data_IF_461680695151
#
_entry.id   IF_461680695151
#
_cell.length_a   1.000
_cell.length_b   1.000
_cell.length_c   1.000
_cell.angle_alpha   90.00
_cell.angle_beta   90.00
_cell.angle_gamma   90.00
#
_symmetry.space_group_name_H-M   'P 1'
#
loop_
_entity.id
_entity.type
_entity.pdbx_description
1 polymer ?
#
# COMPACT_ATOMS: atom_id res chain seq x y z
N UNK A 1 18.90 38.93 -22.37
CA UNK A 1 17.70 39.29 -21.95
C UNK A 1 17.16 37.98 -21.58
N UNK A 2 16.82 37.95 -20.11
CA UNK A 2 16.36 36.34 -19.58
C UNK A 2 17.13 35.00 -20.12
N UNK A 3 17.66 34.51 -19.00
CA UNK A 3 18.24 33.32 -19.32
C UNK A 3 17.21 32.15 -19.17
N UNK A 4 17.67 30.76 -20.12
CA UNK A 4 16.80 29.89 -19.87
C UNK A 4 16.55 29.39 -18.70
N UNK A 5 17.34 29.73 -17.26
CA UNK A 5 17.06 28.84 -16.04
C UNK A 5 15.82 29.47 -15.40
N UNK A 6 15.23 30.50 -16.29
CA UNK A 6 14.03 31.30 -15.15
C UNK A 6 13.10 30.54 -15.36
N UNK A 7 12.78 29.27 -16.80
CA UNK A 7 11.61 28.39 -17.08
C UNK A 7 11.58 27.25 -16.44
N UNK A 8 12.71 27.10 -15.88
CA UNK A 8 12.59 25.56 -15.22
C UNK A 8 12.46 25.72 -13.72
N UNK A 9 12.60 27.00 -13.66
CA UNK A 9 12.55 27.54 -12.09
C UNK A 9 11.03 27.40 -11.62
N UNK A 10 10.25 28.15 -12.71
CA UNK A 10 8.72 28.29 -12.59
C UNK A 10 8.57 26.64 -12.28
N UNK A 11 8.53 25.99 -13.62
CA UNK A 11 7.88 24.58 -13.22
C UNK A 11 8.38 23.47 -12.02
N UNK A 12 9.19 23.65 -11.60
CA UNK A 12 9.81 23.32 -9.71
C UNK A 12 8.84 23.96 -9.17
N UNK A 13 8.71 25.06 -9.16
CA UNK A 13 7.63 25.73 -8.05
C UNK A 13 6.33 25.36 -8.13
N UNK A 14 6.09 24.60 -9.84
CA UNK A 14 4.09 24.03 -9.75
C UNK A 14 3.71 23.13 -9.13
N UNK A 15 5.15 22.39 -9.13
CA UNK A 15 4.90 20.62 -8.80
C UNK A 15 5.31 20.99 -7.26
N UNK A 16 5.52 21.83 -6.64
CA UNK A 16 5.34 21.95 -4.71
C UNK A 16 4.28 22.35 -4.79
N UNK A 17 3.90 23.11 -5.52
CA UNK A 17 2.03 23.87 -4.83
C UNK A 17 1.08 22.56 -5.09
N UNK A 18 1.16 21.51 -6.13
CA UNK A 18 0.34 20.73 -6.32
C UNK A 18 0.02 19.87 -5.60
N UNK A 19 1.53 19.40 -3.97
CA UNK A 19 1.15 18.19 -3.21
C UNK A 19 0.69 18.74 -2.02
N UNK A 20 0.63 20.40 -2.20
CA UNK A 20 -0.53 20.83 -1.22
C UNK A 20 -1.29 21.72 -0.87
N UNK A 21 -2.15 21.30 -2.12
CA UNK A 21 -3.70 21.84 -2.13
C UNK A 21 -4.46 20.97 -1.46
N UNK A 22 -4.24 19.79 -0.91
CA UNK A 22 -5.81 19.45 -0.71
C UNK A 22 -5.39 18.46 0.88
N UNK A 23 -4.76 18.92 1.75
CA UNK A 23 -4.21 18.71 3.17
C UNK A 23 -4.64 19.74 3.99
N UNK A 24 -5.60 20.38 4.38
CA UNK A 24 -6.03 20.97 5.43
C UNK A 24 -6.54 20.60 6.61
N UNK A 25 -6.75 19.60 6.92
CA UNK A 25 -6.67 19.03 8.27
C UNK A 25 -5.64 18.52 8.69
N UNK A 26 -5.49 17.72 8.10
CA UNK A 26 -4.35 16.93 8.34
C UNK A 26 -2.73 17.54 8.54
N UNK A 27 -2.72 18.96 7.74
CA UNK A 27 -1.55 19.79 8.15
C UNK A 27 -2.08 20.68 9.34
N UNK A 28 -2.98 20.93 9.70
CA UNK A 28 -3.33 21.56 10.73
C UNK A 28 -3.23 21.02 12.00
N UNK A 29 -3.77 19.33 12.39
CA UNK A 29 -3.16 18.72 13.37
C UNK A 29 -2.13 17.90 13.41
N UNK A 30 -1.14 18.69 12.01
CA UNK A 30 0.47 18.38 12.05
C UNK A 30 1.11 19.28 12.91
N UNK A 31 0.36 20.33 12.59
CA UNK A 31 1.57 21.62 12.83
C UNK A 31 0.61 21.73 14.56
N UNK A 32 -0.07 21.39 15.02
CA UNK A 32 -0.14 21.19 16.19
C UNK A 32 0.29 20.19 17.14
N UNK A 33 1.03 18.86 16.38
CA UNK A 33 1.66 18.16 17.19
C UNK A 33 3.15 18.07 16.44
N UNK A 34 4.69 18.31 16.97
CA UNK A 34 5.36 18.55 16.59
C UNK A 34 6.41 16.97 16.49
N UNK A 35 5.64 16.32 15.25
CA UNK A 35 5.98 15.31 15.32
C UNK A 35 7.62 15.36 14.23
N UNK A 36 8.14 14.23 13.70
CA UNK A 36 9.16 14.33 12.92
C UNK A 36 8.41 13.42 11.94
N UNK A 37 8.08 13.47 10.68
CA UNK A 37 7.57 12.67 9.51
C UNK A 37 8.12 11.95 8.58
N UNK A 38 8.32 10.77 8.85
CA UNK A 38 9.05 9.86 7.97
C UNK A 38 7.88 8.48 7.31
N UNK A 39 8.50 8.87 5.67
CA UNK A 39 7.90 7.51 5.34
C UNK A 39 8.84 6.59 5.17
N UNK A 40 7.86 4.95 5.00
CA UNK A 40 8.03 3.83 5.04
C UNK A 40 7.56 3.37 4.19
N UNK A 41 7.97 2.57 3.19
CA UNK A 41 7.57 1.84 1.65
C UNK A 41 8.07 0.08 2.41
N UNK A 42 6.95 -0.96 2.37
CA UNK A 42 7.41 -2.08 2.54
C UNK A 42 6.74 -2.35 0.76
N UNK A 43 7.99 -3.00 0.24
CA UNK A 43 7.67 -3.53 -1.32
C UNK A 43 8.15 -4.99 -1.22
N UNK A 44 8.11 -5.47 -2.86
CA UNK A 44 8.78 -6.42 -3.31
C UNK A 44 10.14 -5.95 -4.23
N UNK A 45 10.94 -6.95 -4.43
CA UNK A 45 12.02 -7.25 -5.24
C UNK A 45 12.10 -7.88 -6.23
N UNK A 46 12.41 -7.92 -7.10
CA UNK A 46 12.75 -9.27 -8.25
C UNK A 46 13.98 -9.26 -9.04
N UNK A 47 14.99 -9.98 -9.06
CA UNK A 47 16.19 -9.84 -9.51
C UNK A 47 16.21 -9.87 -11.25
N UNK A 48 15.06 -10.67 -11.81
CA UNK A 48 14.27 -10.72 -13.34
C UNK A 48 13.66 -9.41 -13.29
N UNK A 49 13.56 -8.95 -14.67
CA UNK A 49 12.41 -8.26 -14.98
C UNK A 49 11.00 -8.71 -14.83
N UNK A 50 10.32 -7.86 -14.27
CA UNK A 50 8.39 -8.17 -13.93
C UNK A 50 7.85 -8.66 -14.94
N UNK A 51 8.42 -7.63 -16.22
CA UNK A 51 7.05 -7.94 -17.11
C UNK A 51 7.31 -9.26 -18.21
N UNK A 52 9.29 -9.60 -17.52
CA UNK A 52 9.26 -11.05 -18.26
C UNK A 52 8.59 -12.04 -17.25
N UNK A 53 8.53 -12.25 -16.26
CA UNK A 53 8.29 -13.11 -15.27
C UNK A 53 6.32 -13.16 -15.47
N UNK A 54 5.78 -11.85 -15.75
CA UNK A 54 4.53 -12.12 -15.72
C UNK A 54 4.37 -12.60 -17.16
N UNK A 55 5.04 -12.12 -18.04
CA UNK A 55 4.39 -12.67 -19.27
C UNK A 55 4.83 -14.32 -19.50
N UNK A 56 5.60 -14.86 -18.59
CA UNK A 56 5.94 -16.24 -18.65
C UNK A 56 4.77 -17.15 -18.07
N UNK A 57 4.72 -16.23 -16.92
CA UNK A 57 3.42 -17.12 -15.77
C UNK A 57 2.36 -16.76 -16.72
N UNK A 58 1.60 -16.22 -17.24
CA UNK A 58 0.50 -15.84 -18.11
C UNK A 58 0.76 -16.79 -19.75
N UNK A 59 1.83 -16.80 -20.06
CA UNK A 59 2.06 -17.99 -21.31
C UNK A 59 2.23 -19.61 -20.76
N UNK A 60 2.18 -19.67 -20.08
CA UNK A 60 2.59 -20.97 -18.63
C UNK A 60 0.90 -21.07 -18.32
N UNK A 61 -0.11 -20.34 -17.53
CA UNK A 61 -1.03 -20.69 -16.99
C UNK A 61 -0.96 -20.79 -15.66
N UNK A 62 0.38 -20.34 -15.00
CA UNK A 62 0.87 -20.36 -13.48
C UNK A 62 0.84 -19.68 -13.21
N UNK A 63 0.72 -18.69 -12.04
CA UNK A 63 1.23 -17.99 -10.77
C UNK A 63 3.04 -17.39 -11.70
N UNK A 64 2.87 -16.18 -11.58
CA UNK A 64 4.57 -15.80 -11.79
C UNK A 64 5.08 -15.75 -10.72
N UNK A 65 6.47 -16.67 -10.64
CA UNK A 65 7.10 -16.77 -9.36
C UNK A 65 7.29 -15.26 -8.66
N UNK A 66 7.40 -16.08 -7.26
CA UNK A 66 7.28 -14.67 -5.88
C UNK A 66 8.59 -13.99 -6.09
N UNK A 67 8.64 -12.98 -5.09
CA UNK A 67 9.74 -12.14 -5.41
C UNK A 67 11.19 -12.74 -4.65
N UNK A 68 12.32 -12.25 -4.89
CA UNK A 68 13.33 -12.54 -4.58
C UNK A 68 13.89 -12.28 -2.94
N UNK A 69 13.07 -10.72 -2.75
CA UNK A 69 13.13 -10.07 -1.48
C UNK A 69 12.01 -9.02 -1.21
N UNK A 70 11.11 -8.74 -0.14
CA UNK A 70 10.31 -7.92 0.25
C UNK A 70 12.22 -7.14 0.75
N UNK A 71 11.53 -5.16 0.65
CA UNK A 71 12.20 -4.40 0.78
C UNK A 71 11.75 -3.32 2.33
N UNK A 72 12.48 -2.39 2.62
CA UNK A 72 11.62 -1.42 3.38
C UNK A 72 12.76 -0.16 2.97
N UNK A 73 11.84 0.73 1.99
CA UNK A 73 12.76 2.00 1.28
C UNK A 73 13.11 1.34 0.26
N UNK A 74 13.03 0.52 -0.41
CA UNK A 74 14.02 -0.20 -1.35
C UNK A 74 14.65 -1.28 -1.04
N UNK A 75 15.21 -1.33 -0.11
CA UNK A 75 16.22 -1.91 0.47
C UNK A 75 16.29 -3.12 1.06
N UNK A 76 16.54 -4.29 0.96
CA UNK A 76 15.94 -5.76 1.75
C UNK A 76 17.09 -5.60 3.04
N UNK A 77 17.91 -5.27 3.68
CA UNK A 77 18.25 -5.35 5.07
C UNK A 77 19.45 -6.31 4.57
N UNK A 78 20.27 -6.25 5.92
CA UNK A 78 21.48 -7.04 6.09
C UNK A 78 21.18 -8.79 6.31
N UNK A 79 19.98 -9.14 6.16
CA UNK A 79 19.56 -10.77 6.22
C UNK A 79 19.94 -11.28 4.86
N UNK A 80 19.86 -10.25 3.50
CA UNK A 80 20.28 -10.81 1.95
C UNK A 80 21.58 -10.70 1.97
N UNK A 81 22.18 -11.52 0.73
CA UNK A 81 23.06 -10.96 0.07
C UNK A 81 23.27 -9.79 -0.47
N UNK A 82 24.81 -9.24 -0.10
CA UNK A 82 24.94 -8.01 -1.03
C UNK A 82 24.26 -6.42 -0.76
N UNK A 83 23.07 -6.78 0.45
CA UNK A 83 22.45 -5.65 1.11
C UNK A 83 22.61 -5.43 1.92
N UNK A 84 23.57 -5.51 3.02
CA UNK A 84 24.17 -4.85 4.35
C UNK A 84 24.80 -3.31 4.36
N UNK A 85 25.47 -3.20 3.28
CA UNK A 85 26.09 -1.52 3.19
C UNK A 85 25.16 -0.78 2.83
N UNK A 86 23.99 -1.18 2.45
CA UNK A 86 22.72 -0.65 2.00
C UNK A 86 21.43 -0.45 2.74
N UNK A 87 21.19 -0.92 4.04
CA UNK A 87 20.22 -1.47 4.67
C UNK A 87 19.47 0.12 4.93
N UNK A 88 18.67 0.21 4.82
CA UNK A 88 17.70 1.98 5.22
C UNK A 88 18.09 1.91 6.52
N UNK A 89 18.20 2.86 7.32
CA UNK A 89 18.38 3.45 8.47
C UNK A 89 17.83 4.43 8.90
N UNK A 90 16.99 4.79 9.82
CA UNK A 90 16.46 6.13 10.38
C UNK A 90 17.19 6.59 11.52
N UNK A 91 17.28 7.87 11.47
CA UNK A 91 17.89 8.39 12.83
C UNK A 91 16.91 8.95 14.21
N UNK A 92 17.19 8.90 14.88
CA UNK A 92 15.78 9.15 16.07
C UNK A 92 16.50 9.47 17.84
N UNK A 93 15.93 10.42 18.19
CA UNK A 93 16.71 11.03 19.46
C UNK A 93 15.84 10.83 20.66
N UNK A 94 16.64 10.73 21.36
CA UNK A 94 15.57 9.41 22.64
C UNK A 94 14.94 10.64 23.45
N UNK A 95 13.60 10.06 23.85
CA UNK A 95 12.49 11.18 24.68
C UNK A 95 11.92 11.47 23.24
N UNK A 96 12.20 11.74 21.52
CA UNK A 96 11.12 12.16 21.20
C UNK A 96 9.92 11.00 20.11
N UNK A 97 9.23 11.74 20.10
CA UNK A 97 7.77 11.34 19.22
C UNK A 97 7.86 11.03 17.54
N UNK A 98 7.90 9.83 16.50
CA UNK A 98 8.01 9.95 15.25
C UNK A 98 6.67 9.66 14.54
N UNK A 99 5.84 10.69 13.82
CA UNK A 99 4.83 10.32 12.85
C UNK A 99 5.58 9.07 11.89
N UNK A 100 5.35 7.48 11.76
CA UNK A 100 5.94 6.83 10.59
C UNK A 100 4.69 6.80 9.25
N UNK A 101 4.49 6.94 8.19
CA UNK A 101 4.14 6.87 7.47
C UNK A 101 4.27 5.33 6.56
N UNK A 102 3.83 4.10 6.84
CA UNK A 102 3.88 3.40 6.41
C UNK A 102 2.89 2.67 5.32
N UNK A 103 3.64 2.38 4.21
CA UNK A 103 2.75 2.42 2.91
C UNK A 103 3.25 0.77 2.56
N UNK A 104 2.48 -0.44 2.03
CA UNK A 104 2.60 -1.33 1.34
C UNK A 104 2.25 -1.16 -0.18
N UNK A 105 3.57 -1.02 -0.78
CA UNK A 105 4.06 -0.87 -2.53
C UNK A 105 4.29 -2.38 -2.65
N UNK A 106 4.54 -3.61 -2.04
CA UNK A 106 4.29 -4.47 -2.65
C UNK A 106 3.37 -4.93 -3.82
N UNK A 107 3.41 -6.08 -4.93
CA UNK A 107 2.42 -6.32 -5.75
C UNK A 107 1.14 -7.52 -4.97
N UNK A 108 2.15 -8.59 -4.02
CA UNK A 108 1.40 -9.79 -3.69
C UNK A 108 1.22 -9.77 -2.39
N UNK A 109 1.85 -9.50 -1.57
CA UNK A 109 1.61 -9.64 -0.32
C UNK A 109 1.46 -8.61 0.77
N UNK A 110 0.02 -9.03 1.67
CA UNK A 110 0.29 -8.47 2.68
C UNK A 110 1.38 -8.51 3.75
N UNK A 111 1.57 -7.42 4.42
CA UNK A 111 2.75 -7.58 5.52
C UNK A 111 2.66 -7.20 6.71
N UNK A 112 3.52 -7.80 7.40
CA UNK A 112 3.31 -7.79 8.80
C UNK A 112 4.51 -6.69 8.89
N UNK A 113 4.54 -5.31 9.44
CA UNK A 113 5.22 -4.67 9.98
C UNK A 113 5.72 -4.31 11.08
N UNK A 114 6.49 -4.61 12.03
CA UNK A 114 7.32 -3.66 13.66
C UNK A 114 8.46 -3.66 13.75
N UNK A 115 8.82 -2.73 14.75
CA UNK A 115 9.83 -2.56 15.22
C UNK A 115 10.19 -2.63 16.75
N UNK A 116 11.82 -3.57 16.62
CA UNK A 116 12.33 -4.02 17.52
C UNK A 116 11.86 -3.20 19.15
N UNK A 117 11.45 -3.54 20.33
CA UNK A 117 11.27 -3.20 21.35
C UNK A 117 10.61 -1.94 21.21
N UNK A 118 9.79 -1.49 20.23
CA UNK A 118 9.39 0.20 20.03
C UNK A 118 7.60 -0.72 19.64
N UNK A 119 6.76 0.25 20.69
CA UNK A 119 5.21 -0.44 20.25
C UNK A 119 4.96 0.96 19.10
N UNK A 120 3.55 0.68 18.18
CA UNK A 120 3.43 1.77 17.15
C UNK A 120 1.90 1.86 17.80
N UNK A 121 1.72 3.14 17.91
CA UNK A 121 0.48 3.76 18.25
C UNK A 121 -0.63 4.25 16.37
N UNK A 122 -1.10 3.02 15.96
CA UNK A 122 -1.92 3.56 15.04
C UNK A 122 -2.66 4.81 15.20
N UNK A 123 -2.79 5.79 14.44
CA UNK A 123 -3.68 7.00 14.31
C UNK A 123 -3.96 7.65 12.66
N UNK A 124 -3.90 6.48 11.91
CA UNK A 124 -4.96 6.93 10.33
C UNK A 124 -4.26 5.85 9.78
N UNK A 125 -5.54 5.29 8.80
CA UNK A 125 -5.44 4.82 7.77
C UNK A 125 -6.11 5.27 6.52
N UNK A 126 -5.32 5.11 5.52
CA UNK A 126 -5.51 5.56 4.03
C UNK A 126 -6.56 7.03 4.28
N UNK A 127 -5.67 8.14 4.74
CA UNK A 127 -5.81 9.07 4.51
C UNK A 127 -6.91 9.97 5.49
N UNK A 128 -7.55 9.02 6.56
CA UNK A 128 -8.54 9.10 7.60
C UNK A 128 -8.06 8.94 8.61
N UNK A 129 -8.60 9.52 9.90
CA UNK A 129 -7.77 9.19 10.97
C UNK A 129 -8.92 8.07 11.70
N UNK A 130 -8.27 7.56 12.35
CA UNK A 130 -8.98 6.27 13.14
C UNK A 130 -8.69 6.45 14.78
N UNK A 131 -9.50 5.96 15.61
CA UNK A 131 -9.50 5.72 16.87
C UNK A 131 -8.18 5.19 17.41
N UNK A 132 -7.35 6.13 18.05
CA UNK A 132 -6.14 5.62 18.05
C UNK A 132 -6.17 4.35 19.34
N UNK A 133 -5.15 3.33 18.78
CA UNK A 133 -4.70 1.95 19.45
C UNK A 133 -3.30 1.72 19.55
N UNK A 134 -2.80 0.99 20.59
CA UNK A 134 -1.51 0.48 20.06
C UNK A 134 -1.61 -0.74 19.99
N UNK A 135 -0.21 -0.78 19.42
CA UNK A 135 0.17 -2.54 18.60
C UNK A 135 1.85 -2.66 18.88
N UNK A 136 2.54 -3.85 18.42
CA UNK A 136 3.68 -4.28 18.20
C UNK A 136 3.53 -4.56 16.97
N UNK A 137 2.96 -4.89 16.30
CA UNK A 137 3.12 -4.90 14.92
C UNK A 137 2.22 -4.43 14.16
N UNK A 138 2.14 -4.40 12.52
CA UNK A 138 0.52 -3.56 11.91
C UNK A 138 0.35 -4.63 11.03
N UNK A 139 -1.01 -5.36 10.48
CA UNK A 139 -0.81 -5.79 9.36
C UNK A 139 -1.24 -4.68 8.25
N UNK A 140 -0.60 -4.64 7.12
CA UNK A 140 -0.96 -3.47 5.97
C UNK A 140 -0.96 -4.84 4.76
N UNK A 141 -1.97 -4.13 3.92
CA UNK A 141 -2.24 -4.95 2.39
C UNK A 141 -1.76 -3.91 1.88
N UNK A 142 -1.14 -4.58 0.59
CA UNK A 142 -1.45 -3.79 -1.06
C UNK A 142 -1.75 -2.52 -1.34
N UNK A 143 -1.43 -1.62 -1.48
CA UNK A 143 -2.35 0.09 -1.37
C UNK A 143 -2.73 0.56 -0.08
N UNK A 144 -2.88 -0.16 0.53
CA UNK A 144 -2.82 0.63 2.28
C UNK A 144 -1.87 1.31 2.57
N UNK A 145 -2.34 2.48 3.14
CA UNK A 145 -0.62 3.39 3.92
C UNK A 145 -2.21 3.26 4.95
N UNK A 146 -0.75 3.27 6.64
CA UNK A 146 -0.90 3.46 8.00
C UNK A 146 -0.14 4.28 8.56
N UNK A 147 -0.50 5.32 9.31
CA UNK A 147 0.56 5.74 9.89
C UNK A 147 0.52 5.66 11.54
N UNK A 148 1.28 5.45 11.85
CA UNK A 148 1.68 5.40 13.20
C UNK A 148 2.95 6.37 13.90
N UNK A 149 2.47 6.60 15.51
CA UNK A 149 3.25 6.82 16.23
C UNK A 149 4.62 6.52 16.83
N UNK A 150 5.41 6.57 16.86
CA UNK A 150 6.88 5.74 17.52
C UNK A 150 7.70 6.72 18.56
N UNK A 151 7.03 6.36 19.69
CA UNK A 151 8.25 7.25 20.85
C UNK A 151 9.45 6.38 20.89
N UNK A 152 10.70 7.04 20.89
CA UNK A 152 12.01 6.47 21.01
C UNK A 152 12.11 6.42 22.35
N UNK A 153 11.43 5.81 23.44
CA UNK A 153 11.81 5.41 24.79
C UNK A 153 12.42 4.16 24.94
N UNK A 154 13.44 3.99 24.00
CA UNK A 154 14.61 2.56 24.69
C UNK A 154 15.59 3.18 25.22
N UNK A 155 16.65 1.62 25.49
CA UNK A 155 17.84 2.26 25.72
C UNK A 155 18.51 2.52 24.16
N UNK A 156 19.35 3.93 23.99
CA UNK A 156 19.87 4.16 23.12
C UNK A 156 20.68 3.15 22.49
N UNK A 157 20.15 2.78 21.10
CA UNK A 157 20.80 1.64 20.78
C UNK A 157 20.24 2.00 19.21
N UNK A 158 20.84 0.32 18.64
CA UNK A 158 19.77 -0.15 16.95
C UNK A 158 18.79 -1.43 17.33
N UNK A 159 17.90 -0.96 16.83
CA UNK A 159 16.72 -1.69 16.51
C UNK A 159 16.01 -2.25 14.97
N UNK A 160 16.17 -3.20 14.37
CA UNK A 160 15.60 -3.51 13.49
C UNK A 160 13.77 -3.35 13.54
N UNK A 161 13.77 -2.34 12.57
CA UNK A 161 12.14 -2.37 11.34
C UNK A 161 12.65 -3.44 11.09
N UNK A 162 11.19 -4.92 10.79
CA UNK A 162 11.11 -5.93 10.40
C UNK A 162 9.83 -5.89 9.52
N UNK A 163 9.93 -6.46 7.95
CA UNK A 163 8.61 -6.85 7.52
C UNK A 163 8.43 -8.26 7.27
N UNK A 164 7.62 -8.71 7.28
CA UNK A 164 7.13 -10.49 6.56
C UNK A 164 5.94 -10.48 6.03
N UNK A 165 5.46 -11.40 5.01
CA UNK A 165 4.73 -11.65 4.50
C UNK A 165 3.59 -12.67 5.71
N UNK A 166 2.66 -11.62 5.55
CA UNK A 166 1.21 -12.96 6.26
C UNK A 166 0.69 -13.36 4.68
N UNK A 167 -0.07 -14.94 5.76
CA UNK A 167 -0.11 -15.51 4.47
C UNK A 167 -0.69 -16.88 5.13
N UNK A 168 -2.35 -17.13 5.22
CA UNK A 168 -2.99 -18.03 5.90
C UNK A 168 -4.15 -19.02 4.86
N UNK A 169 -3.47 -18.48 3.71
CA UNK A 169 -3.81 -19.52 2.45
C UNK A 169 -2.92 -20.53 1.80
N UNK A 170 -2.92 -21.79 1.51
CA UNK A 170 -1.81 -22.74 1.41
C UNK A 170 -0.76 -22.66 -0.10
N UNK A 171 -0.81 -21.44 -0.47
CA UNK A 171 -0.21 -21.11 -1.23
C UNK A 171 1.69 -20.29 -0.83
N UNK A 172 2.31 -20.74 -1.88
CA UNK A 172 3.74 -20.19 -1.23
C UNK A 172 4.11 -18.15 -1.43
N UNK A 173 4.60 -18.02 -0.82
CA UNK A 173 5.37 -16.79 -0.52
C UNK A 173 6.52 -16.39 -0.37
N UNK A 174 6.99 -15.13 -0.51
CA UNK A 174 8.55 -14.86 0.25
C UNK A 174 8.21 -14.70 1.45
N UNK A 175 8.82 -15.51 2.09
CA UNK A 175 8.67 -16.03 2.97
C UNK A 175 9.98 -15.60 4.23
N UNK A 176 10.88 -14.52 3.44
CA UNK A 176 12.21 -13.75 4.11
C UNK A 176 11.46 -12.62 4.75
N UNK A 177 12.44 -12.13 5.66
CA UNK A 177 12.48 -11.12 6.73
C UNK A 177 13.08 -9.96 6.01
N UNK A 178 12.15 -8.81 5.66
CA UNK A 178 13.19 -7.77 5.18
C UNK A 178 13.34 -6.84 6.33
N UNK A 179 14.95 -6.58 6.15
CA UNK A 179 14.69 -5.30 7.56
C UNK A 179 15.49 -3.98 7.49
N UNK A 180 14.73 -2.39 8.03
CA UNK A 180 15.49 -1.69 8.32
C UNK A 180 15.77 -1.43 9.73
N UNK A 181 16.54 -0.20 9.98
CA UNK A 181 17.10 0.31 11.08
C UNK A 181 16.43 1.60 11.73
N UNK A 182 15.65 1.34 13.15
CA UNK A 182 16.34 2.60 13.67
C UNK A 182 16.92 2.71 14.51
N UNK A 183 18.16 3.63 14.68
CA UNK A 183 19.52 4.00 15.46
C UNK A 183 18.61 5.28 16.02
N UNK A 184 19.43 4.98 17.29
CA UNK A 184 19.08 6.62 18.84
C UNK A 184 21.07 7.20 17.66
N UNK A 185 20.61 8.49 18.08
CA UNK A 185 21.75 9.53 17.76
C UNK A 185 23.02 9.21 18.60
N UNK A 186 24.49 9.24 17.88
CA UNK A 186 25.47 8.75 18.40
C UNK A 186 25.88 6.95 19.02
N UNK A 187 25.22 6.53 17.96
CA UNK A 187 25.52 4.57 18.73
C UNK A 187 26.45 4.30 17.21
N UNK A 188 26.97 3.85 17.67
CA UNK A 188 28.18 3.31 16.51
C UNK A 188 27.49 2.55 15.83
N UNK A 189 27.91 1.99 14.24
CA UNK A 189 27.34 1.06 13.67
C UNK A 189 27.49 -0.24 13.77
N UNK A 190 28.80 -0.45 14.71
CA UNK A 190 29.33 -1.89 15.33
C UNK A 190 28.25 -2.77 16.21
N UNK A 191 27.24 -1.74 17.38
CA UNK A 191 26.04 -2.01 18.02
C UNK A 191 25.28 -2.78 16.67
N UNK A 192 25.11 -4.21 17.52
CA UNK A 192 24.18 -5.14 16.13
C UNK A 192 22.73 -4.52 16.40
N UNK A 193 21.61 -4.34 15.59
CA UNK A 193 20.23 -4.39 15.76
C UNK A 193 20.04 -5.39 16.27
N UNK A 194 18.59 -5.74 17.32
CA UNK A 194 17.87 -6.66 17.40
C UNK A 194 16.82 -6.81 16.69
N UNK A 195 16.21 -7.83 16.70
CA UNK A 195 15.05 -8.08 15.49
C UNK A 195 14.01 -7.81 16.53
N UNK A 196 13.00 -7.73 15.70
CA UNK A 196 11.89 -7.71 16.06
C UNK A 196 10.76 -8.79 16.18
N UNK A 197 9.99 -8.78 17.24
CA UNK A 197 8.83 -10.39 17.32
C UNK A 197 7.79 -9.85 16.29
N UNK A 198 7.90 -10.71 15.29
CA UNK A 198 7.02 -10.49 13.65
C UNK A 198 5.72 -11.57 14.33
N UNK A 199 4.42 -11.30 14.14
CA UNK A 199 3.33 -12.78 14.75
C UNK A 199 3.73 -13.80 13.44
N UNK A 200 3.39 -15.16 13.39
CA UNK A 200 3.35 -15.79 12.72
C UNK A 200 3.18 -16.09 11.22
N UNK A 201 3.46 -16.42 10.17
CA UNK A 201 3.27 -15.77 8.82
C UNK A 201 1.42 -16.41 8.51
N UNK A 202 1.39 -17.48 9.30
CA UNK A 202 -0.03 -18.02 9.04
C UNK A 202 -1.08 -17.06 10.27
N UNK A 203 -0.99 -16.54 11.27
CA UNK A 203 -1.63 -15.67 11.75
C UNK A 203 -2.85 -14.53 11.76
N UNK A 204 -3.98 -16.08 11.55
CA UNK A 204 -5.15 -15.09 11.38
C UNK A 204 -6.02 -14.80 13.09
N UNK A 205 -5.34 -14.93 13.38
CA UNK A 205 -5.79 -14.50 14.60
C UNK A 205 -5.53 -12.96 15.11
N UNK A 206 -4.38 -12.66 14.56
CA UNK A 206 -3.52 -11.07 14.96
C UNK A 206 -4.40 -10.70 13.51
N UNK A 207 -4.84 -11.28 12.53
CA UNK A 207 -5.04 -10.21 11.11
C UNK A 207 -6.19 -10.12 11.71
N UNK A 208 -7.27 -10.66 12.45
CA UNK A 208 -8.60 -10.69 13.20
C UNK A 208 -8.55 -9.44 13.91
N UNK A 209 -8.24 -9.42 14.90
CA UNK A 209 -7.52 -8.67 15.91
C UNK A 209 -7.24 -7.46 15.67
N UNK A 210 -5.87 -6.93 14.73
CA UNK A 210 -5.64 -5.92 14.55
C UNK A 210 -7.23 -5.06 13.24
N UNK A 211 -7.79 -5.79 12.54
CA UNK A 211 -8.65 -5.21 12.10
C UNK A 211 -9.95 -4.77 12.48
N UNK A 212 -10.18 -5.65 13.66
CA UNK A 212 -11.05 -5.54 14.66
C UNK A 212 -10.89 -3.50 15.44
N UNK A 213 -9.67 -3.39 15.55
CA UNK A 213 -9.57 -1.92 16.11
C UNK A 213 -9.42 -1.33 15.27
N UNK A 214 -9.43 -1.51 13.77
CA UNK A 214 -9.49 -0.06 12.82
C UNK A 214 -11.27 0.28 12.98
N UNK A 215 -11.33 1.36 13.53
CA UNK A 215 -12.67 1.90 13.88
C UNK A 215 -12.16 3.63 13.64
N UNK A 216 -13.42 4.46 13.16
CA UNK A 216 -13.59 5.71 13.24
C UNK A 216 -13.32 6.64 14.24
N UNK A 217 -12.41 7.50 14.04
CA UNK A 217 -12.23 8.43 15.29
C UNK A 217 -13.47 8.66 16.01
N UNK A 218 -14.63 8.91 15.14
CA UNK A 218 -15.97 9.00 15.78
C UNK A 218 -16.33 9.60 17.62
N UNK A 219 -15.90 10.67 17.64
CA UNK A 219 -15.71 11.33 18.93
C UNK A 219 -16.89 12.46 19.58
N UNK A 220 -17.06 13.19 20.79
CA UNK A 220 -17.79 14.05 20.26
C UNK A 220 -17.34 15.71 19.96
N UNK A 221 -16.03 15.20 19.91
CA UNK A 221 -14.98 16.67 18.89
C UNK A 221 -15.21 16.60 17.43
N UNK A 222 -14.94 15.21 16.96
CA UNK A 222 -15.22 15.04 16.10
C UNK A 222 -15.47 14.03 15.45
N UNK A 223 -17.39 13.84 15.52
CA UNK A 223 -18.37 13.21 15.05
C UNK A 223 -18.27 12.63 13.92
N UNK A 224 -18.20 11.24 13.55
CA UNK A 224 -17.73 10.46 12.10
C UNK A 224 -19.66 10.58 11.58
N UNK A 225 -20.13 11.77 10.53
CA UNK A 225 -21.15 11.84 9.94
C UNK A 225 -21.81 11.26 8.92
N UNK A 226 -22.05 9.41 8.74
CA UNK A 226 -21.97 8.57 7.46
C UNK A 226 -23.98 8.80 7.85
N UNK A 227 -24.10 8.64 6.30
CA UNK A 227 -25.62 8.19 6.11
C UNK A 227 -25.81 7.09 7.58
N UNK A 228 -26.64 6.69 7.79
CA UNK A 228 -27.82 5.43 8.86
C UNK A 228 -28.76 5.05 8.30
N UNK A 229 -28.99 5.11 6.74
CA UNK A 229 -30.01 4.49 6.52
C UNK A 229 -28.95 3.76 4.94
N UNK A 230 -29.30 2.77 4.89
CA UNK A 230 -28.68 2.16 3.69
C UNK A 230 -29.95 1.97 2.41
N UNK A 231 -29.42 2.60 1.06
CA UNK A 231 -30.27 2.58 0.23
C UNK A 231 -29.98 1.63 -1.04
N UNK A 232 -28.96 0.81 -0.75
CA UNK A 232 -28.42 0.25 -1.66
C UNK A 232 -27.89 -1.14 -0.83
N UNK A 233 -28.22 -1.91 -1.46
CA UNK A 233 -27.50 -3.45 -0.71
C UNK A 233 -26.41 -4.07 -1.82
N UNK A 234 -25.36 -4.07 -1.66
CA UNK A 234 -24.53 -4.15 -2.44
C UNK A 234 -23.74 -5.90 -2.56
N UNK A 235 -23.71 -6.84 -3.09
CA UNK A 235 -23.54 -8.39 -2.85
C UNK A 235 -22.61 -8.85 -3.75
N UNK A 236 -21.22 -9.03 -3.64
CA UNK A 236 -20.28 -9.73 -3.64
C UNK A 236 -19.82 -10.84 -3.82
N UNK A 237 -19.51 -11.92 -4.15
CA UNK A 237 -18.95 -13.43 -4.71
C UNK A 237 -17.47 -12.78 -4.82
N UNK A 238 -16.63 -12.96 -3.86
CA UNK A 238 -15.27 -13.37 -5.10
C UNK A 238 -14.90 -15.16 -4.99
N UNK A 239 -13.91 -14.78 -6.00
CA UNK A 239 -13.30 -16.25 -6.46
C UNK A 239 -12.63 -16.56 -7.27
N UNK A 240 -11.84 -17.63 -6.46
CA UNK A 240 -10.66 -17.71 -7.20
C UNK A 240 -10.51 -19.02 -8.06
N UNK A 241 -10.31 -19.59 -9.31
CA UNK A 241 -10.29 -20.86 -10.19
C UNK A 241 -9.07 -20.78 -10.99
N UNK A 242 -10.12 -21.95 -11.84
CA UNK A 242 -9.02 -22.43 -13.38
C UNK A 242 -10.14 -22.47 -14.26
N UNK A 243 -9.18 -22.39 -15.31
CA UNK A 243 -10.67 -22.30 -16.76
C UNK A 243 -9.78 -22.98 -17.88
N UNK A 244 -10.33 -22.96 -18.62
CA UNK A 244 -9.63 -24.58 -19.69
C UNK A 244 -8.28 -23.63 -20.45
N UNK A 245 -7.30 -23.90 -20.63
CA UNK A 245 -6.12 -23.26 -21.60
C UNK A 245 -5.14 -24.13 -22.46
N UNK A 246 -5.77 -24.71 -23.66
CA UNK A 246 -4.97 -26.06 -23.74
C UNK A 246 -3.85 -25.45 -24.43
N UNK A 247 -3.29 -24.24 -24.84
CA UNK A 247 -1.83 -24.00 -24.93
C UNK A 247 -1.00 -23.46 -23.54
N UNK A 248 -1.57 -23.47 -22.10
CA UNK A 248 -1.19 -23.32 -21.40
C UNK A 248 -0.21 -24.99 -20.59
N UNK A 249 0.59 -24.75 -19.98
CA UNK A 249 1.73 -25.78 -19.82
C UNK A 249 0.61 -27.50 -18.71
N UNK A 250 -0.26 -26.65 -18.30
CA UNK A 250 -1.18 -28.15 -17.69
C UNK A 250 -2.73 -27.80 -18.15
N UNK A 251 -3.58 -27.63 -19.18
CA UNK A 251 -4.17 -27.11 -20.10
C UNK A 251 -5.21 -26.74 -19.15
N UNK A 252 -4.93 -25.50 -18.24
CA UNK A 252 -5.21 -24.49 -17.78
C UNK A 252 -4.91 -23.58 -17.16
N UNK A 253 -5.55 -22.47 -17.03
CA UNK A 253 -4.98 -21.23 -16.73
C UNK A 253 -5.87 -20.90 -15.24
N UNK A 254 -4.77 -20.14 -13.99
CA UNK A 254 -5.84 -19.27 -12.86
C UNK A 254 -6.83 -18.63 -13.73
N UNK A 255 -7.90 -17.88 -13.22
CA UNK A 255 -8.81 -16.66 -12.86
C UNK A 255 -8.96 -16.60 -11.38
N UNK A 256 -9.47 -15.25 -11.41
CA UNK A 256 -10.09 -14.83 -10.52
C UNK A 256 -11.80 -13.82 -10.95
N UNK A 257 -12.58 -13.71 -10.16
CA UNK A 257 -13.76 -13.84 -10.31
C UNK A 257 -15.11 -12.90 -9.46
N UNK A 258 -15.25 -11.94 -10.03
CA UNK A 258 -16.67 -11.41 -9.26
C UNK A 258 -17.86 -11.58 -9.44
N UNK A 259 -18.22 -12.54 -8.67
CA UNK A 259 -20.15 -13.37 -9.02
C UNK A 259 -19.96 -14.15 -10.47
N UNK A 260 -19.00 -14.97 -10.05
CA UNK A 260 -18.31 -15.57 -10.97
C UNK A 260 -17.95 -15.16 -12.60
N UNK A 261 -18.40 -13.99 -12.59
CA UNK A 261 -17.50 -13.38 -13.59
C UNK A 261 -16.50 -12.82 -13.22
N UNK A 262 -15.33 -13.22 -14.58
CA UNK A 262 -14.17 -12.77 -14.82
C UNK A 262 -13.60 -11.81 -15.81
N UNK A 263 -13.33 -10.39 -15.38
CA UNK A 263 -12.73 -9.52 -16.22
C UNK A 263 -11.73 -9.42 -16.80
N UNK A 264 -12.30 -9.57 -17.99
CA UNK A 264 -11.47 -9.05 -19.52
C UNK A 264 -11.10 -7.56 -19.67
N UNK A 265 -9.84 -7.18 -19.74
CA UNK A 265 -9.45 -5.30 -19.94
C UNK A 265 -10.29 -5.36 -21.17
N UNK A 266 -10.47 -4.31 -21.28
CA UNK A 266 -11.34 -4.05 -22.92
C UNK A 266 -10.15 -3.39 -23.57
N UNK A 267 -10.24 -3.65 -24.81
CA UNK A 267 -9.43 -2.65 -25.79
C UNK A 267 -9.39 -1.21 -25.76
N UNK A 268 -10.46 -0.55 -24.94
CA UNK A 268 -10.81 0.70 -24.89
C UNK A 268 -10.48 1.11 -23.57
N UNK A 269 -9.56 1.72 -23.03
CA UNK A 269 -9.60 2.34 -22.04
C UNK A 269 -10.43 2.83 -21.02
N UNK A 270 -10.89 2.39 -19.92
CA UNK A 270 -12.06 2.57 -18.83
C UNK A 270 -12.22 4.13 -18.71
N UNK A 271 -11.23 5.11 -18.94
CA UNK A 271 -11.33 5.90 -18.72
C UNK A 271 -11.51 6.51 -20.13
N UNK A 272 -11.64 6.31 -21.05
CA UNK A 272 -11.87 6.29 -22.83
C UNK A 272 -13.70 6.59 -22.69
N UNK A 273 -13.85 5.03 -22.20
CA UNK A 273 -15.20 4.14 -22.50
C UNK A 273 -16.30 5.61 -21.75
N UNK A 274 -15.27 6.20 -20.57
CA UNK A 274 -16.66 7.33 -19.82
C UNK A 274 -16.49 8.39 -20.22
N UNK A 275 -15.80 8.96 -20.97
CA UNK A 275 -15.46 10.31 -22.14
C UNK A 275 -16.31 9.83 -23.24
N UNK A 276 -16.51 8.97 -24.12
CA UNK A 276 -17.22 9.25 -25.17
C UNK A 276 -18.80 8.40 -25.12
N UNK A 277 -19.04 8.79 -23.69
CA UNK A 277 -20.10 8.40 -23.12
C UNK A 277 -21.24 7.41 -22.78
N UNK A 278 -19.91 6.20 -22.34
CA UNK A 278 -20.47 4.84 -21.94
C UNK A 278 -20.09 5.45 -20.05
N UNK A 279 -20.95 6.17 -19.58
CA UNK A 279 -20.98 6.86 -18.22
C UNK A 279 -20.12 6.48 -17.14
N UNK A 280 -20.04 7.03 -15.69
CA UNK A 280 -18.76 7.32 -14.53
C UNK A 280 -18.15 6.06 -14.05
N UNK A 281 -17.10 5.51 -15.09
CA UNK A 281 -16.38 4.44 -14.96
C UNK A 281 -15.60 4.09 -13.62
N UNK A 282 -16.05 3.54 -12.61
CA UNK A 282 -14.91 3.25 -11.16
C UNK A 282 -14.53 1.91 -11.15
N UNK A 283 -13.65 1.70 -11.10
CA UNK A 283 -12.66 0.45 -11.18
C UNK A 283 -12.51 0.16 -9.99
N UNK A 284 -13.04 -1.05 -9.41
CA UNK A 284 -13.08 -1.87 -8.14
C UNK A 284 -12.27 -3.44 -8.31
N UNK A 285 -10.83 -3.37 -7.73
CA UNK A 285 -9.92 -4.45 -7.75
C UNK A 285 -9.34 -5.07 -6.56
N UNK A 286 -8.72 -6.19 -7.03
CA UNK A 286 -8.06 -6.71 -5.64
C UNK A 286 -6.64 -6.11 -6.06
N UNK A 287 -6.17 -5.36 -4.95
CA UNK A 287 -5.25 -5.09 -5.09
C UNK A 287 -3.58 -5.61 -5.18
N UNK A 288 -4.32 -7.14 -4.86
CA UNK A 288 -3.09 -8.16 -5.17
C UNK A 288 -2.88 -7.96 -6.54
N UNK A 289 -1.98 -7.92 -7.27
CA UNK A 289 -1.93 -7.42 -8.83
C UNK A 289 -1.88 -8.70 -9.38
N UNK A 290 -1.57 -9.77 -9.07
CA UNK A 290 -1.96 -11.26 -9.94
C UNK A 290 -3.09 -11.51 -9.79
N UNK A 291 -4.18 -11.46 -8.57
CA UNK A 291 -5.73 -11.62 -8.69
C UNK A 291 -6.14 -10.25 -9.86
N UNK A 292 -5.77 -9.21 -9.81
CA UNK A 292 -6.53 -8.23 -11.25
C UNK A 292 -5.88 -8.81 -12.27
N UNK A 293 -4.72 -9.72 -12.44
CA UNK A 293 -4.42 -10.06 -13.68
C UNK A 293 -5.35 -11.38 -14.09
N UNK A 294 -5.57 -12.06 -13.04
CA UNK A 294 -6.70 -13.03 -13.63
C UNK A 294 -8.29 -12.69 -13.91
N UNK A 295 -8.00 -11.12 -13.01
CA UNK A 295 -9.85 -11.12 -13.27
C UNK A 295 -10.42 -10.30 -12.36
N UNK A 296 -9.51 -10.45 -11.20
CA UNK A 296 -10.46 -10.04 -10.09
C UNK A 296 -10.62 -8.16 -9.59
N UNK A 297 -11.72 -7.83 -10.73
CA UNK A 297 -11.97 -6.55 -11.17
C UNK A 297 -13.23 -6.53 -11.52
N UNK A 298 -13.82 -5.10 -11.60
CA UNK A 298 -15.15 -4.76 -12.38
C UNK A 298 -15.04 -3.17 -12.44
N UNK A 299 -15.69 -2.77 -13.03
CA UNK A 299 -15.88 -1.35 -12.81
C UNK A 299 -17.38 -0.82 -12.36
N UNK A 300 -17.42 -0.10 -11.41
CA UNK A 300 -19.11 0.53 -11.71
C UNK A 300 -19.61 2.02 -12.54
N UNK A 301 -20.83 1.54 -12.56
CA UNK A 301 -21.23 2.77 -14.30
C UNK A 301 -22.27 3.67 -12.69
N UNK A 302 -21.52 4.79 -12.74
CA UNK A 302 -22.10 5.85 -11.85
C UNK A 302 -22.58 7.11 -12.89
N UNK A 303 -23.80 7.27 -13.11
CA UNK A 303 -24.46 8.02 -13.87
C UNK A 303 -24.31 9.82 -13.31
N UNK A 304 -24.65 11.01 -14.47
CA UNK A 304 -24.09 12.19 -13.76
C UNK A 304 -25.94 12.60 -12.80
N UNK A 305 -25.48 13.43 -11.82
CA UNK A 305 -26.98 13.64 -10.92
C UNK A 305 -27.01 14.93 -11.84
N UNK A 306 -28.26 15.81 -11.33
CA UNK A 306 -29.05 16.43 -11.60
C UNK A 306 -28.04 18.34 -11.86
N UNK A 307 -27.03 18.26 -10.38
CA UNK A 307 -26.41 19.48 -10.73
C UNK A 307 -24.75 19.11 -11.26
N UNK A 308 -24.81 20.43 -11.74
CA UNK A 308 -22.98 20.28 -12.51
C UNK A 308 -22.03 19.92 -11.73
N UNK A 309 -22.01 20.17 -10.16
CA UNK A 309 -21.20 19.19 -9.06
C UNK A 309 -21.33 17.95 -9.55
N UNK A 310 -22.31 17.22 -9.58
CA UNK A 310 -22.64 15.54 -9.54
C UNK A 310 -22.40 15.75 -11.12
N UNK A 311 -21.85 16.30 -11.63
CA UNK A 311 -21.73 15.74 -13.27
C UNK A 311 -19.93 15.48 -13.75
N UNK A 312 -19.53 14.38 -14.16
CA UNK A 312 -18.32 14.61 -14.67
C UNK A 312 -18.02 15.27 -15.89
N UNK A 313 -16.48 16.40 -15.53
CA UNK A 313 -15.94 16.84 -16.59
C UNK A 313 -15.72 16.25 -17.98
N UNK A 314 -15.83 17.34 -19.05
CA UNK A 314 -15.73 16.49 -20.54
C UNK A 314 -13.74 16.04 -20.40
N UNK A 315 -14.07 15.41 -21.16
CA UNK A 315 -12.79 14.60 -21.91
C UNK A 315 -11.41 15.35 -21.85
N UNK A 316 -9.87 15.72 -21.27
CA UNK A 316 -8.77 16.42 -21.61
C UNK A 316 -8.93 16.12 -23.63
N UNK A 317 -8.60 17.20 -24.14
CA UNK A 317 -8.22 17.67 -25.54
C UNK A 317 -6.69 16.52 -25.79
N UNK A 318 -6.12 16.26 -24.77
CA UNK A 318 -4.75 15.38 -25.21
C UNK A 318 -4.57 13.70 -24.26
N UNK A 319 -6.17 13.11 -24.29
CA UNK A 319 -6.19 12.09 -23.67
C UNK A 319 -5.55 11.40 -25.00
N UNK A 320 -4.99 10.14 -24.31
CA UNK A 320 -3.80 9.39 -25.48
C UNK A 320 -5.30 8.14 -26.13
N UNK A 321 -4.76 8.41 -27.19
CA UNK A 321 -5.62 7.42 -28.45
C UNK A 321 -5.50 5.98 -27.65
N UNK A 322 -6.58 5.21 -28.05
CA UNK A 322 -6.36 3.63 -28.52
C UNK A 322 -5.67 3.15 -29.00
#
# INVERSE_FOLDING_TARGET
MASLSSFMFALTFLLFLFVGLLMSSSEAAIKRYQFDIQVKNVSEWWNNDVEEIVKQGNKMGLPPNMSDAHTINGKPGPLFPCSEKHTFAMEVEQGKTYLLRIINAALNDELFFAIAGHNMTVVEVDAVYTKPFTTQAILIAPGQTTNVLVHANQVSGRYFMGTKAFMDAPVPVDNKTATGILQYKNIPNTVLPVLPQLPASNDTGFALSYNKKLRSLNSAKYPANVPLNVDRNLFYTIGLGKNSCPTCLNGTRFLASINNVSFVMPQIALLQAHYFNIKGVWFMHCHLELHTGWGLKTAFLVENGPEQSQSVLPPPKDLPSC
#
